data_IF_166166147740
#
_entry.id   IF_166166147740
#
_cell.length_a   1.000
_cell.length_b   1.000
_cell.length_c   1.000
_cell.angle_alpha   90.00
_cell.angle_beta   90.00
_cell.angle_gamma   90.00
#
_symmetry.space_group_name_H-M   'P 1'
#
loop_
_entity.id
_entity.type
_entity.pdbx_description
1 polymer ?
#
# COMPACT_ATOMS: atom_id res chain seq x y z
N UNK A 1 -13.13 -56.94 23.73
CA UNK A 1 -13.10 -55.65 24.06
C UNK A 1 -13.30 -54.56 22.73
N UNK A 2 -14.45 -53.75 22.61
CA UNK A 2 -14.55 -53.31 21.14
C UNK A 2 -13.61 -51.79 21.85
N UNK A 3 -12.72 -51.58 20.40
CA UNK A 3 -11.65 -50.11 20.54
C UNK A 3 -12.84 -49.05 20.49
N UNK A 4 -12.30 -48.01 20.76
CA UNK A 4 -13.08 -46.69 21.01
C UNK A 4 -12.20 -45.72 20.09
N UNK A 5 -12.50 -45.59 18.87
CA UNK A 5 -12.06 -44.60 18.10
C UNK A 5 -12.36 -43.31 18.18
N UNK A 6 -11.92 -42.18 18.95
CA UNK A 6 -12.42 -41.05 19.57
C UNK A 6 -11.49 -40.24 18.19
N UNK A 7 -12.39 -39.46 17.01
CA UNK A 7 -12.25 -39.04 16.24
C UNK A 7 -12.45 -37.64 16.71
N UNK A 8 -11.16 -36.87 16.49
CA UNK A 8 -10.98 -35.51 17.26
C UNK A 8 -12.00 -34.85 15.66
N UNK A 9 -13.23 -34.67 15.83
CA UNK A 9 -13.45 -32.87 14.99
C UNK A 9 -12.90 -31.75 14.83
N UNK A 10 -11.33 -31.68 13.97
CA UNK A 10 -10.97 -30.62 13.70
C UNK A 10 -11.52 -29.75 13.06
N UNK A 11 -12.27 -28.68 13.71
CA UNK A 11 -13.13 -27.52 13.31
C UNK A 11 -11.97 -26.93 12.61
N UNK A 12 -11.63 -26.48 11.62
CA UNK A 12 -10.94 -25.81 10.94
C UNK A 12 -11.75 -24.85 10.41
N UNK A 13 -11.48 -23.52 11.42
CA UNK A 13 -11.79 -22.52 11.77
C UNK A 13 -11.16 -21.88 10.22
N UNK A 14 -11.84 -21.89 8.94
CA UNK A 14 -12.21 -20.56 7.73
C UNK A 14 -11.69 -19.39 8.44
N UNK A 15 -10.32 -18.92 8.50
CA UNK A 15 -10.66 -17.64 8.98
C UNK A 15 -10.88 -17.16 7.40
N UNK A 16 -12.15 -16.46 7.28
CA UNK A 16 -12.46 -15.71 6.13
C UNK A 16 -10.97 -15.13 5.46
N UNK A 17 -10.11 -15.44 4.63
CA UNK A 17 -8.75 -14.83 3.93
C UNK A 17 -9.30 -13.82 3.31
N UNK A 18 -9.51 -12.62 3.81
CA UNK A 18 -9.54 -11.74 3.07
C UNK A 18 -8.04 -11.14 2.90
N UNK A 19 -7.99 -10.70 1.16
CA UNK A 19 -6.83 -10.64 1.03
C UNK A 19 -6.07 -9.02 1.58
N UNK A 20 -4.86 -9.32 2.44
CA UNK A 20 -4.09 -8.70 2.96
C UNK A 20 -3.55 -7.76 2.22
N UNK A 21 -4.04 -5.93 2.41
CA UNK A 21 -3.44 -4.71 1.17
C UNK A 21 -1.90 -5.10 1.21
N UNK A 22 -1.70 -4.82 -0.12
CA UNK A 22 0.12 -5.00 -0.11
C UNK A 22 0.31 -4.13 -1.40
N UNK A 23 1.86 -4.03 -1.51
CA UNK A 23 2.09 -3.56 -2.59
C UNK A 23 3.14 -5.03 -3.14
N UNK A 24 3.47 -4.85 -4.49
CA UNK A 24 4.00 -6.16 -5.27
C UNK A 24 4.73 -4.89 -6.20
N UNK A 25 6.28 -5.40 -5.16
CA UNK A 25 7.63 -3.94 -5.69
C UNK A 25 8.36 -4.95 -6.16
N UNK A 26 8.69 -4.99 -7.88
CA UNK A 26 9.58 -6.06 -8.53
C UNK A 26 9.25 -7.37 -7.95
N UNK A 27 7.65 -7.64 -8.37
CA UNK A 27 7.08 -9.00 -7.54
C UNK A 27 6.91 -9.65 -5.91
N UNK A 28 7.72 -8.64 -5.56
CA UNK A 28 7.67 -9.13 -3.74
C UNK A 28 6.79 -8.68 -3.01
N UNK A 29 5.88 -9.44 -2.64
CA UNK A 29 4.65 -8.74 -1.54
C UNK A 29 5.11 -8.31 -0.54
N UNK A 30 5.02 -7.13 -0.33
CA UNK A 30 5.24 -6.26 0.55
C UNK A 30 4.12 -5.44 1.54
N UNK A 31 3.86 -5.58 2.99
CA UNK A 31 2.84 -5.38 3.49
C UNK A 31 2.94 -4.20 4.80
N UNK A 32 1.63 -3.65 6.00
CA UNK A 32 2.04 -3.18 6.68
C UNK A 32 2.98 -4.16 7.92
N UNK A 33 2.59 -5.06 8.13
CA UNK A 33 3.48 -6.09 8.97
C UNK A 33 4.83 -6.43 8.49
N UNK A 34 5.29 -5.77 7.59
CA UNK A 34 6.99 -6.12 7.47
C UNK A 34 7.01 -5.28 8.26
N UNK A 35 8.36 -5.86 8.91
CA UNK A 35 9.95 -5.10 9.58
C UNK A 35 10.98 -4.65 9.17
N UNK A 36 11.73 -3.77 9.20
CA UNK A 36 13.26 -3.25 8.87
C UNK A 36 13.91 -4.67 7.87
N UNK A 37 13.64 -5.60 8.80
CA UNK A 37 14.54 -7.03 8.47
C UNK A 37 13.84 -7.63 7.65
N UNK A 38 12.68 -7.85 7.30
CA UNK A 38 11.82 -8.74 6.37
C UNK A 38 11.79 -7.73 4.61
N UNK A 39 12.06 -6.08 4.89
CA UNK A 39 11.96 -5.49 3.77
C UNK A 39 13.87 -5.74 3.30
N UNK A 40 14.09 -5.50 4.40
CA UNK A 40 15.98 -6.09 3.73
C UNK A 40 16.02 -6.66 3.03
N UNK A 41 15.20 -7.95 3.44
CA UNK A 41 14.98 -9.75 2.39
C UNK A 41 14.86 -9.49 1.22
N UNK A 42 13.33 -8.84 1.74
CA UNK A 42 12.32 -8.81 0.37
C UNK A 42 13.32 -7.75 -0.95
N UNK A 43 13.82 -6.41 -0.39
CA UNK A 43 13.83 -5.52 -1.23
C UNK A 43 15.66 -5.30 -1.89
N UNK A 44 16.33 -6.20 -0.58
CA UNK A 44 17.90 -5.98 -0.48
C UNK A 44 18.06 -5.04 0.42
N UNK A 45 19.25 -4.92 0.33
CA UNK A 45 20.14 -3.49 1.08
C UNK A 45 19.47 -2.10 1.09
N UNK A 46 19.48 -1.59 1.49
CA UNK A 46 18.68 0.16 1.11
C UNK A 46 19.88 0.49 0.94
N UNK A 47 19.55 1.81 -0.20
CA UNK A 47 20.57 2.62 -0.67
C UNK A 47 20.46 4.11 0.19
N UNK A 48 19.45 4.24 1.25
CA UNK A 48 19.83 5.14 2.36
C UNK A 48 19.07 4.10 3.92
N UNK A 49 19.83 4.46 4.76
CA UNK A 49 18.92 4.68 6.26
C UNK A 49 19.40 5.51 7.14
N UNK A 50 18.68 5.57 7.93
CA UNK A 50 18.38 6.36 8.94
C UNK A 50 18.27 5.79 10.13
N UNK A 51 18.37 6.17 11.66
CA UNK A 51 17.74 5.81 12.99
C UNK A 51 15.80 5.49 12.82
N UNK A 52 14.85 6.26 12.12
CA UNK A 52 13.55 5.90 11.98
C UNK A 52 13.39 5.13 10.73
N UNK A 53 14.14 5.16 9.34
CA UNK A 53 14.07 4.77 7.93
C UNK A 53 14.83 4.58 7.35
N UNK A 54 14.31 3.69 6.41
CA UNK A 54 15.07 3.07 4.98
C UNK A 54 14.65 4.08 3.68
N UNK A 55 15.31 3.55 2.68
CA UNK A 55 15.18 3.78 1.13
C UNK A 55 15.51 3.09 0.77
N UNK A 56 15.02 2.72 -0.72
CA UNK A 56 15.04 1.48 -1.65
C UNK A 56 15.06 2.19 -3.17
N UNK A 57 16.44 2.69 -4.16
CA UNK A 57 16.33 2.73 -5.17
C UNK A 57 16.33 1.49 -5.95
N UNK A 58 14.80 1.01 -6.70
CA UNK A 58 15.18 -0.15 -7.10
C UNK A 58 14.88 0.15 -8.93
N UNK A 59 15.73 0.50 -9.41
CA UNK A 59 15.45 1.17 -11.30
C UNK A 59 14.79 1.86 -10.93
N UNK A 60 13.61 2.01 -11.47
CA UNK A 60 13.03 3.43 -11.75
C UNK A 60 11.87 3.79 -10.14
N UNK A 61 11.87 2.57 -9.08
CA UNK A 61 10.69 2.59 -8.02
C UNK A 61 12.03 2.99 -7.08
N UNK A 62 11.43 4.10 -6.27
CA UNK A 62 11.67 4.47 -4.96
C UNK A 62 10.70 4.07 -4.07
N UNK A 63 11.72 3.49 -3.12
CA UNK A 63 10.98 2.69 -1.52
C UNK A 63 11.22 3.48 -0.94
N UNK A 64 10.10 3.96 0.62
CA UNK A 64 10.20 4.54 1.44
C UNK A 64 9.85 3.69 2.55
N UNK A 65 10.34 3.41 3.85
CA UNK A 65 10.00 3.24 4.76
C UNK A 65 10.24 3.64 6.14
N UNK A 66 9.36 4.53 7.07
CA UNK A 66 9.18 4.74 8.39
C UNK A 66 8.98 4.41 9.31
N UNK A 67 9.69 3.97 10.64
CA UNK A 67 9.42 3.12 11.53
C UNK A 67 9.37 3.78 12.98
N UNK A 68 8.31 3.55 13.81
CA UNK A 68 8.39 4.03 15.00
C UNK A 68 8.36 2.64 16.18
N UNK A 69 8.05 2.88 17.58
CA UNK A 69 8.55 2.09 18.51
C UNK A 69 7.56 0.62 18.55
N UNK A 70 6.21 0.48 17.68
CA UNK A 70 5.47 -0.08 16.80
C UNK A 70 5.73 -1.43 15.56
N UNK A 71 6.70 -0.76 15.13
CA UNK A 71 7.26 -1.16 13.90
C UNK A 71 7.10 -0.33 12.77
N UNK A 72 6.93 -0.79 11.73
CA UNK A 72 6.50 -0.02 10.66
C UNK A 72 5.43 0.75 10.13
N UNK A 73 5.65 1.89 10.28
CA UNK A 73 4.37 3.24 10.52
C UNK A 73 3.96 3.42 8.97
N UNK A 74 4.89 3.94 7.71
CA UNK A 74 4.66 3.96 6.49
C UNK A 74 5.32 3.61 5.93
N UNK A 75 4.96 2.87 4.58
CA UNK A 75 5.68 2.41 3.43
C UNK A 75 4.97 2.89 2.42
N UNK A 76 5.67 3.81 1.76
CA UNK A 76 5.58 4.61 0.05
C UNK A 76 6.77 4.07 -0.96
N UNK A 77 6.04 4.05 -1.91
CA UNK A 77 6.20 3.43 -3.18
C UNK A 77 6.35 4.67 -4.10
N UNK A 78 6.63 4.72 -4.82
CA UNK A 78 6.94 5.26 -6.51
C UNK A 78 7.31 5.34 -7.61
N UNK A 79 7.27 5.55 -8.37
CA UNK A 79 7.95 5.18 -9.84
C UNK A 79 8.40 6.77 -10.42
N UNK A 80 9.44 6.74 -10.94
CA UNK A 80 9.97 8.13 -11.69
C UNK A 80 10.15 7.30 -13.28
N UNK A 81 9.71 6.42 -13.71
CA UNK A 81 9.52 6.11 -14.84
C UNK A 81 7.94 6.60 -15.68
N UNK A 82 8.44 6.08 -16.86
CA UNK A 82 7.46 6.23 -17.64
C UNK A 82 6.01 4.63 -17.69
N UNK A 83 6.78 3.87 -17.04
CA UNK A 83 5.95 2.58 -16.89
C UNK A 83 6.37 2.29 -15.63
N UNK A 84 5.22 1.03 -14.83
CA UNK A 84 6.08 0.40 -13.80
C UNK A 84 5.30 -0.79 -13.53
N UNK A 85 6.32 -1.63 -12.88
CA UNK A 85 5.71 -2.82 -12.65
C UNK A 85 5.02 -3.23 -10.97
N UNK A 86 5.16 -2.16 -10.29
CA UNK A 86 4.32 -1.58 -9.37
C UNK A 86 2.90 -1.61 -9.52
N UNK A 87 2.63 -2.71 -8.63
CA UNK A 87 0.82 -3.07 -8.30
C UNK A 87 0.90 -2.88 -6.73
N UNK A 88 -0.72 -2.07 -6.57
CA UNK A 88 -1.13 -2.11 -4.83
C UNK A 88 -2.10 -2.96 -5.07
N UNK A 89 -2.01 -3.81 -4.55
CA UNK A 89 -3.53 -4.81 -4.01
C UNK A 89 -4.13 -3.72 -3.03
N UNK A 90 -5.30 -3.43 -3.23
CA UNK A 90 -5.96 -2.51 -1.99
C UNK A 90 -7.39 -2.67 -1.96
N UNK A 91 -7.93 -3.57 -1.14
CA UNK A 91 -9.30 -3.75 -1.08
C UNK A 91 -9.97 -4.37 -2.02
N UNK A 92 -9.09 -5.95 -2.29
CA UNK A 92 -9.12 -6.67 -3.46
C UNK A 92 -8.84 -6.14 -4.86
N UNK A 93 -8.74 -5.07 -5.01
CA UNK A 93 -8.52 -4.27 -6.40
C UNK A 93 -7.22 -4.02 -6.31
N UNK A 94 -6.88 -4.55 -7.27
CA UNK A 94 -5.55 -4.17 -8.16
C UNK A 94 -5.21 -2.80 -8.94
N UNK A 95 -4.69 -2.17 -8.44
CA UNK A 95 -3.99 -0.44 -8.80
C UNK A 95 -2.61 -0.53 -9.61
N UNK A 96 -2.54 -0.80 -10.30
CA UNK A 96 -0.99 -0.86 -11.35
C UNK A 96 -0.61 1.04 -11.54
N UNK A 97 0.64 1.29 -10.93
CA UNK A 97 1.06 2.54 -11.33
C UNK A 97 1.70 2.78 -12.46
N UNK A 98 1.88 3.81 -12.92
CA UNK A 98 2.12 4.38 -14.15
C UNK A 98 0.82 3.85 -15.32
N UNK A 99 0.01 3.40 -15.18
CA UNK A 99 -0.83 2.59 -15.82
C UNK A 99 -2.70 2.82 -15.77
N UNK A 100 -3.11 3.04 -14.19
CA UNK A 100 -4.04 3.02 -13.82
C UNK A 100 -4.28 5.00 -13.53
N UNK A 101 -5.30 5.85 -14.22
CA UNK A 101 -5.61 6.94 -13.82
C UNK A 101 -5.94 7.47 -12.58
N UNK A 102 -5.74 8.61 -11.87
CA UNK A 102 -6.66 8.76 -10.77
C UNK A 102 -8.13 8.77 -10.98
N UNK A 103 -8.81 9.09 -11.73
CA UNK A 103 -10.45 8.50 -12.10
C UNK A 103 -10.55 6.79 -11.73
N UNK A 104 -9.74 6.27 -12.62
CA UNK A 104 -9.60 4.74 -12.43
C UNK A 104 -9.90 3.99 -11.25
N UNK A 105 -8.58 4.93 -10.22
CA UNK A 105 -8.70 4.27 -8.80
C UNK A 105 -9.39 4.92 -8.44
N UNK A 106 -10.05 6.28 -8.29
CA UNK A 106 -11.65 6.64 -7.57
C UNK A 106 -12.64 5.56 -8.26
N UNK A 107 -12.59 5.21 -9.46
CA UNK A 107 -13.73 4.07 -9.74
C UNK A 107 -14.05 2.99 -9.28
N UNK A 108 -12.44 2.29 -8.98
CA UNK A 108 -12.61 0.60 -8.18
C UNK A 108 -12.71 0.65 -7.20
N UNK A 109 -12.03 1.45 -6.52
CA UNK A 109 -12.00 1.70 -5.04
C UNK A 109 -13.17 2.50 -4.42
N UNK A 110 -13.71 3.57 -5.33
CA UNK A 110 -15.57 4.07 -4.89
C UNK A 110 -15.50 4.57 -3.38
N UNK A 111 -14.99 4.38 -1.98
CA UNK A 111 -14.77 4.97 -0.63
C UNK A 111 -13.64 5.43 -0.83
N UNK A 112 -13.52 6.66 -0.15
CA UNK A 112 -12.50 7.59 -0.14
C UNK A 112 -11.97 8.79 -0.08
N UNK A 113 -11.43 9.07 0.01
CA UNK A 113 -11.38 11.11 0.42
C UNK A 113 -10.23 11.62 -0.75
N UNK A 114 -10.75 12.54 -1.68
CA UNK A 114 -9.97 13.58 -2.47
C UNK A 114 -9.45 14.65 -1.97
N UNK A 115 -7.93 14.91 -2.22
CA UNK A 115 -7.35 15.94 -1.74
C UNK A 115 -6.52 16.42 -3.59
N UNK A 116 -6.92 18.24 -3.41
CA UNK A 116 -6.35 18.74 -4.46
C UNK A 116 -5.54 19.82 -3.42
N UNK A 117 -3.91 19.67 -4.16
CA UNK A 117 -2.77 21.01 -4.02
C UNK A 117 -2.34 21.77 -4.84
N UNK A 118 -3.45 23.10 -5.17
CA UNK A 118 -3.14 23.59 -6.06
C UNK A 118 -1.50 23.84 -6.15
N UNK A 119 -0.61 23.20 -6.68
CA UNK A 119 1.14 23.93 -6.54
C UNK A 119 1.49 25.12 -7.89
N UNK A 120 2.38 25.96 -7.53
CA UNK A 120 3.25 26.87 -8.72
C UNK A 120 3.11 26.09 -9.96
N UNK A 121 3.54 25.29 -10.08
CA UNK A 121 3.95 24.27 -11.11
C UNK A 121 3.23 23.11 -11.65
N UNK A 122 2.39 22.12 -11.09
CA UNK A 122 1.51 21.09 -11.20
C UNK A 122 1.00 21.07 -9.51
N UNK A 123 -0.40 20.85 -10.58
CA UNK A 123 -1.64 19.93 -9.14
C UNK A 123 -1.20 19.15 -8.70
N UNK A 124 -1.40 18.77 -7.54
CA UNK A 124 -1.18 17.08 -6.55
C UNK A 124 -2.59 16.63 -6.44
N UNK A 125 -3.16 15.66 -7.04
CA UNK A 125 -4.15 14.98 -6.97
C UNK A 125 -4.14 13.64 -5.86
N UNK A 126 -4.60 13.70 -4.68
CA UNK A 126 -4.32 12.45 -3.95
C UNK A 126 -5.69 12.22 -3.78
N UNK A 127 -5.62 10.38 -3.43
CA UNK A 127 -6.96 9.77 -3.19
C UNK A 127 -7.01 9.00 -1.86
N UNK A 128 -7.30 8.59 -1.25
CA UNK A 128 -7.09 7.79 0.26
C UNK A 128 -8.16 7.45 0.33
N UNK A 129 -7.70 6.00 1.02
CA UNK A 129 -8.98 5.25 0.85
C UNK A 129 -8.47 4.18 2.43
N UNK A 130 -9.47 4.53 3.22
CA UNK A 130 -9.23 2.76 4.36
C UNK A 130 -9.19 1.56 4.09
N UNK A 131 -7.80 0.83 4.57
CA UNK A 131 -7.40 -0.26 4.12
C UNK A 131 -6.99 -1.44 5.31
N UNK A 132 -7.11 -2.40 5.23
CA UNK A 132 -7.06 -3.49 6.32
C UNK A 132 -7.92 -3.83 7.11
N UNK A 133 -8.12 -5.10 8.05
CA UNK A 133 -9.43 -5.54 8.53
C UNK A 133 -10.37 -4.61 8.94
N UNK A 134 -9.90 -3.61 9.49
CA UNK A 134 -11.00 -2.84 10.11
C UNK A 134 -10.93 -0.93 9.63
N UNK A 135 -10.34 -0.92 8.24
CA UNK A 135 -9.41 -0.11 7.94
C UNK A 135 -8.99 0.69 8.99
N UNK A 136 -7.71 0.01 9.62
CA UNK A 136 -6.95 0.17 10.48
C UNK A 136 -5.21 1.38 9.91
N UNK A 137 -5.58 1.35 8.64
CA UNK A 137 -4.52 2.62 7.78
C UNK A 137 -4.87 2.99 6.46
N UNK A 138 -4.29 3.84 5.95
CA UNK A 138 -4.90 4.53 4.95
C UNK A 138 -4.16 4.00 4.01
N UNK A 139 -4.45 4.02 2.56
CA UNK A 139 -3.22 3.60 1.22
C UNK A 139 -4.52 5.01 0.42
N UNK A 140 -2.84 5.58 -0.07
CA UNK A 140 -2.44 7.18 -0.26
C UNK A 140 -2.02 7.22 -1.77
N UNK A 141 -2.65 7.51 -2.55
CA UNK A 141 -2.43 7.56 -4.27
C UNK A 141 -2.28 8.76 -4.84
N UNK A 142 -1.14 8.97 -5.32
CA UNK A 142 -1.21 10.90 -6.13
C UNK A 142 -0.82 10.64 -7.78
N UNK A 143 -1.37 11.45 -8.16
CA UNK A 143 -1.21 11.71 -9.45
C UNK A 143 -1.07 13.59 -10.12
N UNK A 144 -0.61 13.64 -11.12
CA UNK A 144 -0.51 14.88 -11.31
C UNK A 144 -1.69 15.19 -11.85
N UNK A 145 -2.66 14.68 -12.15
CA UNK A 145 -4.11 15.20 -13.13
C UNK A 145 -5.01 13.97 -12.53
N UNK A 146 -6.34 14.39 -13.06
CA UNK A 146 -7.68 13.48 -12.66
C UNK A 146 -7.02 12.52 -13.75
N UNK A 147 -6.39 12.71 -15.02
CA UNK A 147 -6.70 11.98 -16.03
C UNK A 147 -4.98 11.65 -16.69
N UNK A 148 -4.33 11.43 -15.11
CA UNK A 148 -3.03 11.26 -15.21
C UNK A 148 -3.02 9.98 -14.44
N UNK A 149 -1.61 9.06 -14.69
CA UNK A 149 -1.15 8.14 -14.13
C UNK A 149 -1.13 8.26 -12.56
N UNK A 150 -1.43 7.46 -11.51
CA UNK A 150 -0.78 7.55 -10.59
C UNK A 150 -0.02 7.02 -10.36
N UNK A 151 1.23 7.79 -9.78
CA UNK A 151 2.98 7.12 -9.70
C UNK A 151 3.33 7.16 -8.78
N UNK A 152 2.39 7.06 -7.53
CA UNK A 152 2.98 7.17 -5.72
C UNK A 152 1.72 6.42 -5.22
N UNK A 153 1.80 5.50 -4.66
CA UNK A 153 0.99 4.74 -3.28
C UNK A 153 1.72 4.74 -2.05
N UNK A 154 1.64 5.18 -0.81
CA UNK A 154 1.58 5.18 0.17
C UNK A 154 0.53 4.26 1.24
N UNK A 155 1.24 3.08 2.19
CA UNK A 155 0.36 2.74 3.42
C UNK A 155 0.75 3.81 3.93
N UNK A 156 -0.22 4.07 5.38
CA UNK A 156 0.41 4.65 6.36
C UNK A 156 -0.73 4.85 7.54
N UNK A 157 -0.33 4.92 9.10
CA UNK A 157 -1.27 5.11 10.32
C UNK A 157 -1.65 6.17 10.10
N UNK A 158 -1.44 7.40 9.19
CA UNK A 158 -1.34 8.59 9.78
C UNK A 158 -2.70 8.71 8.97
N UNK A 159 -3.34 9.50 9.06
CA UNK A 159 -4.67 10.59 8.52
C UNK A 159 -3.96 11.39 7.42
N UNK A 160 -4.91 11.33 6.13
CA UNK A 160 -4.65 11.97 5.53
C UNK A 160 -5.13 13.33 5.71
N UNK A 161 -5.04 14.25 5.07
CA UNK A 161 -5.69 15.60 4.61
C UNK A 161 -6.45 15.57 3.51
N UNK A 162 -8.09 15.97 3.88
CA UNK A 162 -8.50 15.98 2.76
C UNK A 162 -9.90 17.65 2.48
N UNK A 163 -9.40 18.15 1.61
CA UNK A 163 -9.83 19.61 1.22
C UNK A 163 -10.97 19.47 0.51
N UNK A 164 -11.35 18.27 -0.82
CA UNK A 164 -12.52 17.92 -1.62
C UNK A 164 -13.70 17.19 -1.24
N UNK A 165 -13.18 16.62 0.27
CA UNK A 165 -14.41 16.01 1.05
C UNK A 165 -14.08 14.27 0.68
N UNK A 166 -15.06 13.45 1.42
CA UNK A 166 -15.19 11.87 1.17
C UNK A 166 -16.60 11.49 0.65
N UNK A 167 -16.04 10.46 -0.25
CA UNK A 167 -17.50 9.57 -0.75
C UNK A 167 -17.22 7.92 0.30
#
# INVERSE_FOLDING_TARGET
MKKLIIAALLTTSTSSAFAIDHMLINGKKVTMEDTRSTLTQKLGKPSSNGKGYNEWKLGSTQVYAAYNQYGLQKLSAMTTGNTSSLVAVVNDKSIQLKKDTFNNVKAKLKRGCTDIQELRYADQYTFSTRIGAEGEYNAIFEAEGKTDPVYSITFTYEDGEYNQGCN
#
